data_IF_019689152166
#
_entry.id   IF_019689152166
#
_cell.length_a   1.000
_cell.length_b   1.000
_cell.length_c   1.000
_cell.angle_alpha   90.00
_cell.angle_beta   90.00
_cell.angle_gamma   90.00
#
_symmetry.space_group_name_H-M   'P 1'
#
loop_
_entity.id
_entity.type
_entity.pdbx_description
1 polymer ?
#
# COMPACT_ATOMS: atom_id res chain seq x y z
N UNK A 1 -38.94 27.13 21.84
CA UNK A 1 -38.74 28.24 20.08
C UNK A 1 -37.41 28.25 20.14
N UNK A 2 -36.45 27.48 20.17
CA UNK A 2 -34.74 27.42 19.48
C UNK A 2 -34.35 26.01 19.46
N UNK A 3 -34.20 25.29 18.28
CA UNK A 3 -33.65 24.10 17.49
C UNK A 3 -32.24 23.89 17.77
N UNK A 4 -31.61 23.31 18.28
CA UNK A 4 -30.22 23.56 18.58
C UNK A 4 -29.71 21.70 19.46
N UNK A 5 -29.81 20.79 18.80
CA UNK A 5 -29.30 19.27 18.94
C UNK A 5 -29.52 18.13 18.39
N UNK A 6 -29.22 17.37 17.97
CA UNK A 6 -29.42 15.92 17.27
C UNK A 6 -29.17 15.92 15.62
N UNK A 7 -27.65 15.83 15.26
CA UNK A 7 -27.29 16.01 13.94
C UNK A 7 -27.30 14.39 13.77
N UNK A 8 -28.31 13.77 12.65
CA UNK A 8 -28.35 12.82 12.04
C UNK A 8 -26.92 12.62 11.60
N UNK A 9 -26.32 10.98 11.27
CA UNK A 9 -25.45 10.49 10.48
C UNK A 9 -25.25 9.52 10.57
N UNK A 10 -26.12 8.08 10.67
CA UNK A 10 -25.43 6.71 10.27
C UNK A 10 -24.60 6.96 8.44
N UNK A 11 -23.28 6.61 9.20
CA UNK A 11 -22.38 6.13 7.88
C UNK A 11 -21.15 5.59 8.52
N UNK A 12 -21.22 4.26 7.93
CA UNK A 12 -19.74 3.08 7.45
C UNK A 12 -19.27 2.40 8.87
N UNK A 13 -19.73 1.19 8.28
CA UNK A 13 -19.47 -0.07 8.48
C UNK A 13 -17.92 0.21 7.53
N UNK A 14 -16.85 -0.21 8.24
CA UNK A 14 -15.73 -0.47 7.54
C UNK A 14 -15.32 -1.72 7.89
N UNK A 15 -16.05 -2.76 7.00
CA UNK A 15 -15.26 -4.07 7.15
C UNK A 15 -13.92 -4.71 6.62
N UNK A 16 -13.10 -4.91 7.06
CA UNK A 16 -12.27 -5.36 6.45
C UNK A 16 -12.22 -6.48 6.59
N UNK A 17 -12.04 -7.31 4.95
CA UNK A 17 -11.25 -8.65 4.77
C UNK A 17 -10.09 -8.51 4.65
N UNK A 18 -9.67 -9.00 5.58
CA UNK A 18 -8.14 -9.07 5.47
C UNK A 18 -8.50 -10.26 4.71
N UNK A 19 -8.39 -10.69 3.19
CA UNK A 19 -8.47 -11.37 2.56
C UNK A 19 -6.76 -12.22 2.09
N UNK A 20 -6.93 -13.16 3.50
CA UNK A 20 -5.62 -13.94 3.30
C UNK A 20 -6.02 -14.65 2.01
N UNK A 21 -5.73 -14.23 0.78
CA UNK A 21 -5.99 -15.06 -0.74
C UNK A 21 -4.97 -16.02 -0.66
N UNK A 22 -4.95 -17.47 -0.82
CA UNK A 22 -4.23 -18.33 -1.11
C UNK A 22 -3.93 -18.34 -2.42
N UNK A 23 -2.85 -18.60 -3.25
CA UNK A 23 -2.50 -17.93 -4.56
C UNK A 23 -2.90 -19.65 -5.32
N UNK A 24 -3.90 -19.57 -5.43
CA UNK A 24 -4.67 -20.57 -6.12
C UNK A 24 -3.55 -20.59 -7.73
N UNK A 25 -2.45 -21.29 -7.91
CA UNK A 25 -2.22 -22.13 -8.94
C UNK A 25 -3.11 -21.94 -10.48
N UNK A 26 -2.12 -20.79 -11.25
CA UNK A 26 -2.76 -20.92 -12.48
C UNK A 26 -3.40 -19.21 -12.97
N UNK A 27 -2.94 -18.59 -12.42
CA UNK A 27 -3.31 -16.84 -12.85
C UNK A 27 -1.87 -15.91 -12.85
N UNK A 28 -1.39 -15.10 -13.44
CA UNK A 28 -0.52 -14.51 -13.77
C UNK A 28 -0.39 -13.83 -12.48
N UNK A 29 0.73 -14.20 -11.76
CA UNK A 29 0.91 -13.52 -10.61
C UNK A 29 0.96 -11.73 -10.47
N UNK A 30 -0.01 -11.67 -9.47
CA UNK A 30 -0.60 -10.53 -9.46
C UNK A 30 0.79 -9.08 -9.12
N UNK A 31 0.97 -8.47 -8.86
CA UNK A 31 2.33 -7.12 -9.50
C UNK A 31 2.64 -7.00 -7.34
N UNK A 32 1.93 -7.74 -6.96
CA UNK A 32 1.76 -7.28 -5.21
C UNK A 32 2.70 -8.83 -4.83
N UNK A 33 2.75 -9.63 -5.23
CA UNK A 33 3.44 -11.38 -5.27
C UNK A 33 4.60 -11.12 -5.57
N UNK A 34 5.32 -10.24 -6.24
CA UNK A 34 6.07 -10.27 -7.23
C UNK A 34 7.71 -9.64 -6.19
N UNK A 35 7.48 -8.21 -5.59
CA UNK A 35 8.65 -7.46 -4.73
C UNK A 35 7.89 -7.40 -3.85
N UNK A 36 7.44 -8.42 -3.05
CA UNK A 36 6.78 -8.08 -1.47
C UNK A 36 7.76 -7.56 -0.55
N UNK A 37 9.10 -8.04 -0.35
CA UNK A 37 10.39 -7.38 0.34
C UNK A 37 10.64 -5.71 0.27
N UNK A 38 10.75 -6.03 -1.49
CA UNK A 38 11.30 -4.10 -1.49
C UNK A 38 10.19 -3.38 -1.50
N UNK A 39 9.13 -3.81 -1.36
CA UNK A 39 7.80 -2.84 -1.20
C UNK A 39 7.55 -3.01 -0.03
N UNK A 40 7.87 -3.86 1.11
CA UNK A 40 7.84 -3.81 2.36
C UNK A 40 8.84 -2.89 2.72
N UNK A 41 9.94 -2.49 2.36
CA UNK A 41 11.08 -1.96 2.41
C UNK A 41 11.18 -0.36 2.38
N UNK A 42 10.64 -0.45 0.98
CA UNK A 42 10.29 1.24 0.81
C UNK A 42 9.06 1.50 1.54
N UNK A 43 7.67 0.68 2.12
CA UNK A 43 7.01 1.38 2.45
C UNK A 43 6.91 1.89 3.93
N UNK A 44 7.94 0.98 4.48
CA UNK A 44 8.88 0.74 6.10
C UNK A 44 9.52 2.24 6.16
N UNK A 45 10.64 2.53 4.93
CA UNK A 45 11.46 3.50 4.77
C UNK A 45 10.57 5.05 4.53
N UNK A 46 9.41 4.94 4.32
CA UNK A 46 8.53 5.97 4.26
C UNK A 46 7.52 5.97 5.25
N UNK A 47 7.12 5.40 5.79
CA UNK A 47 6.58 5.53 7.00
C UNK A 47 7.12 6.18 8.48
N UNK A 48 8.52 5.35 8.43
CA UNK A 48 9.52 5.93 9.66
C UNK A 48 10.22 6.76 9.04
N UNK A 49 10.55 7.35 8.29
CA UNK A 49 11.66 8.27 7.62
C UNK A 49 10.78 9.37 8.18
N UNK A 50 11.84 10.21 9.10
CA UNK A 50 11.44 11.67 9.63
C UNK A 50 12.09 13.27 8.86
N UNK A 51 12.31 12.66 7.47
CA UNK A 51 12.74 13.56 6.69
C UNK A 51 11.62 14.58 6.00
N UNK A 52 11.48 15.29 5.69
CA UNK A 52 10.89 16.77 4.96
C UNK A 52 10.57 16.30 3.68
N UNK A 53 11.63 15.44 3.03
CA UNK A 53 11.40 14.59 1.97
C UNK A 53 11.57 13.06 1.71
N UNK A 54 10.71 12.01 2.21
CA UNK A 54 11.14 10.65 2.23
C UNK A 54 11.21 10.20 1.27
N UNK A 55 10.53 10.28 0.08
CA UNK A 55 10.71 10.01 -1.28
C UNK A 55 12.22 10.25 -1.88
N UNK A 56 13.03 11.42 -1.57
CA UNK A 56 14.33 11.35 -1.66
C UNK A 56 15.05 10.55 -0.90
N UNK A 57 14.90 10.17 0.48
CA UNK A 57 15.87 9.46 1.18
C UNK A 57 15.23 7.89 1.17
N UNK A 58 14.17 7.82 0.51
CA UNK A 58 14.10 6.12 0.30
C UNK A 58 14.21 5.61 -1.53
N UNK A 59 14.92 6.77 -1.62
CA UNK A 59 14.99 6.85 -3.26
C UNK A 59 15.68 5.30 -3.57
N UNK A 60 16.53 4.68 -3.27
CA UNK A 60 17.04 3.91 -3.69
C UNK A 60 16.71 2.38 -3.41
N UNK A 61 15.51 2.79 -2.55
CA UNK A 61 14.48 1.69 -2.05
C UNK A 61 13.03 1.86 -3.08
N UNK A 62 12.79 2.64 -3.59
CA UNK A 62 11.56 2.76 -4.50
C UNK A 62 12.82 2.29 -5.64
N UNK A 63 14.07 2.55 -5.90
CA UNK A 63 14.60 2.40 -7.28
C UNK A 63 14.70 0.71 -7.71
N UNK A 64 14.91 -0.30 -6.16
CA UNK A 64 15.24 -1.75 -6.14
C UNK A 64 13.69 -2.15 -6.27
N UNK A 65 12.46 -1.41 -5.62
CA UNK A 65 10.95 -2.26 -5.88
C UNK A 65 10.85 -1.84 -7.54
N UNK A 66 10.87 -0.63 -8.78
CA UNK A 66 11.05 -0.29 -9.72
C UNK A 66 12.25 -1.62 -10.63
N UNK A 67 13.03 -1.99 -10.00
CA UNK A 67 13.88 -2.49 -10.89
C UNK A 67 13.63 -4.02 -10.37
N UNK A 68 12.70 -4.62 -9.74
CA UNK A 68 12.07 -5.84 -9.78
C UNK A 68 10.85 -5.84 -10.05
N UNK A 69 10.22 -5.50 -10.38
CA UNK A 69 9.01 -5.15 -11.31
C UNK A 69 9.27 -5.39 -12.39
N UNK A 70 10.03 -4.22 -12.87
CA UNK A 70 11.09 -4.19 -14.29
C UNK A 70 11.46 -5.68 -14.79
N UNK A 71 12.29 -6.88 -13.82
CA UNK A 71 12.04 -7.86 -14.18
C UNK A 71 11.61 -8.83 -13.94
N UNK A 72 10.30 -8.34 -13.61
CA UNK A 72 9.01 -9.67 -14.05
C UNK A 72 8.18 -8.86 -15.37
N UNK A 73 8.43 -7.91 -16.19
CA UNK A 73 7.64 -7.24 -16.99
C UNK A 73 6.82 -6.28 -16.29
N UNK A 74 6.63 -6.03 -15.35
CA UNK A 74 5.83 -5.19 -15.05
C UNK A 74 6.37 -3.45 -15.27
N UNK A 75 5.67 -2.57 -15.72
CA UNK A 75 5.85 -1.39 -15.65
C UNK A 75 5.44 -0.67 -14.47
N UNK A 76 5.69 0.42 -13.77
CA UNK A 76 5.48 0.73 -12.55
C UNK A 76 5.63 2.23 -12.79
#
# INVERSE_FOLDING_TARGET
MSWLFGSSSDKAAAANPDTKSQASQGEKPKPCCVCKDEKAARDDCMLFSKSDDPAKECQTLIDQYKSCMLGYGFKV
#
